data_IF_847269118725
#
_entry.id   IF_847269118725
#
_cell.length_a   1.000
_cell.length_b   1.000
_cell.length_c   1.000
_cell.angle_alpha   90.00
_cell.angle_beta   90.00
_cell.angle_gamma   90.00
#
_symmetry.space_group_name_H-M   'P 1'
#
loop_
_entity.id
_entity.type
_entity.pdbx_description
1 polymer ?
#
# COMPACT_ATOMS: atom_id res chain seq x y z
N UNK A 1 0.40 10.85 1.21
CA UNK A 1 1.26 9.65 0.47
C UNK A 1 -0.06 8.97 0.23
N UNK A 2 0.39 8.64 -1.26
CA UNK A 2 -0.46 7.45 -1.88
C UNK A 2 -0.48 5.97 -1.44
N UNK A 3 -1.59 5.54 -1.49
CA UNK A 3 -2.10 4.30 -1.14
C UNK A 3 -0.94 3.37 -1.25
N UNK A 4 -0.52 2.91 0.38
CA UNK A 4 0.78 2.24 0.21
C UNK A 4 0.28 0.67 0.32
N UNK A 5 0.81 0.17 -0.49
CA UNK A 5 0.41 -1.18 -0.82
C UNK A 5 1.45 -2.14 0.30
N UNK A 6 1.14 -2.09 1.55
CA UNK A 6 2.28 -2.58 2.43
C UNK A 6 2.11 -4.31 2.89
N UNK A 7 0.95 -4.56 2.70
CA UNK A 7 -0.34 -5.65 2.79
C UNK A 7 0.25 -7.04 2.47
N UNK A 8 -0.10 -6.34 0.90
CA UNK A 8 0.75 -7.69 -0.36
C UNK A 8 1.66 -7.94 -0.24
N UNK A 9 2.85 -6.84 -0.35
CA UNK A 9 3.95 -6.99 0.14
C UNK A 9 4.89 -7.90 1.11
N UNK A 10 4.15 -7.48 2.44
CA UNK A 10 4.64 -8.44 3.63
C UNK A 10 4.38 -9.50 3.93
N UNK A 11 2.50 -9.95 2.98
CA UNK A 11 2.07 -11.31 3.00
C UNK A 11 3.06 -11.89 2.62
N UNK A 12 3.89 -11.58 0.97
CA UNK A 12 4.58 -12.25 -0.06
C UNK A 12 5.97 -12.55 0.87
N UNK A 13 6.65 -11.67 1.95
CA UNK A 13 7.88 -11.51 2.11
C UNK A 13 7.62 -12.35 3.57
N UNK A 14 6.29 -12.64 4.16
CA UNK A 14 6.17 -14.00 5.03
C UNK A 14 6.12 -15.29 5.05
N UNK A 15 5.29 -14.98 3.96
CA UNK A 15 4.85 -16.56 3.78
C UNK A 15 6.29 -17.25 2.77
N UNK A 16 6.59 -16.51 1.87
CA UNK A 16 7.94 -16.97 1.09
C UNK A 16 9.42 -17.18 1.73
N UNK A 17 9.33 -16.21 2.82
CA UNK A 17 10.36 -17.12 4.31
C UNK A 17 10.23 -17.87 4.87
N UNK A 18 8.73 -18.34 5.64
CA UNK A 18 8.19 -19.37 5.94
C UNK A 18 8.65 -20.87 5.14
N UNK A 19 8.08 -20.81 4.33
CA UNK A 19 8.50 -21.90 2.82
C UNK A 19 9.62 -22.23 2.88
N UNK A 20 11.10 -20.97 2.79
CA UNK A 20 12.35 -21.40 2.54
C UNK A 20 12.99 -21.59 3.93
N UNK A 21 12.92 -21.27 5.07
CA UNK A 21 13.12 -21.42 6.58
C UNK A 21 13.30 -22.23 7.15
N UNK A 22 11.65 -22.65 6.95
CA UNK A 22 10.51 -23.74 8.35
C UNK A 22 12.02 -24.73 8.29
N UNK A 23 12.56 -25.18 7.18
CA UNK A 23 12.97 -26.96 7.21
C UNK A 23 14.85 -26.16 7.31
N UNK A 24 15.09 -25.55 7.62
CA UNK A 24 16.20 -24.64 8.34
C UNK A 24 16.78 -25.41 9.41
N UNK A 25 17.56 -26.31 9.79
CA UNK A 25 18.27 -26.72 11.25
C UNK A 25 18.47 -25.29 11.48
N UNK A 26 18.52 -24.65 13.11
CA UNK A 26 19.38 -23.32 13.33
C UNK A 26 18.66 -22.18 13.35
N UNK A 27 17.95 -22.11 12.97
CA UNK A 27 16.75 -20.61 12.13
C UNK A 27 15.46 -20.55 13.09
N UNK A 28 15.81 -21.01 14.98
CA UNK A 28 14.87 -20.82 15.30
C UNK A 28 14.21 -19.46 15.68
N UNK A 29 15.58 -18.41 15.87
CA UNK A 29 15.33 -16.69 16.13
C UNK A 29 14.03 -16.25 15.24
N UNK A 30 14.61 -16.42 13.92
CA UNK A 30 14.17 -15.99 12.61
C UNK A 30 13.00 -16.12 12.00
N UNK A 31 12.24 -17.70 13.21
CA UNK A 31 10.84 -18.45 12.48
C UNK A 31 10.43 -17.63 13.43
N UNK A 32 10.79 -17.15 14.77
CA UNK A 32 9.92 -16.40 16.23
C UNK A 32 9.77 -15.41 15.59
N UNK A 33 10.60 -14.69 14.76
CA UNK A 33 10.32 -13.04 13.96
C UNK A 33 8.96 -13.24 13.01
N UNK A 34 9.46 -14.59 12.08
CA UNK A 34 8.44 -14.14 10.85
C UNK A 34 7.09 -14.45 11.67
N UNK A 35 7.03 -15.70 12.84
CA UNK A 35 5.65 -15.67 13.79
C UNK A 35 4.83 -14.10 14.19
N UNK A 36 6.51 -13.44 14.48
CA UNK A 36 5.79 -12.15 15.17
C UNK A 36 5.38 -11.01 14.18
N UNK A 37 6.09 -11.01 13.25
CA UNK A 37 5.56 -10.19 11.97
C UNK A 37 4.12 -10.94 11.87
N UNK A 38 3.71 -11.87 11.65
CA UNK A 38 2.38 -12.58 10.82
C UNK A 38 1.14 -11.74 11.98
N UNK A 39 2.01 -11.68 13.19
CA UNK A 39 0.93 -10.99 14.21
C UNK A 39 0.24 -9.79 14.07
N UNK A 40 1.98 -9.03 13.85
CA UNK A 40 1.81 -7.55 13.64
C UNK A 40 1.20 -6.99 13.10
N UNK A 41 1.76 -7.60 11.80
CA UNK A 41 1.20 -7.14 9.97
C UNK A 41 -0.62 -6.61 9.99
N UNK A 42 -1.66 -7.43 10.96
CA UNK A 42 -2.85 -6.51 10.78
C UNK A 42 -2.54 -5.08 11.51
N UNK A 43 -2.38 -5.22 13.02
CA UNK A 43 -1.69 -3.72 13.61
C UNK A 43 -0.89 -2.70 13.11
N UNK A 44 -0.42 -3.08 12.00
CA UNK A 44 0.77 -2.22 11.20
C UNK A 44 -0.03 -1.54 9.91
N UNK A 45 -1.18 -2.49 9.50
CA UNK A 45 -2.08 -2.13 8.65
C UNK A 45 -3.09 -1.32 8.82
N UNK A 46 -3.70 -1.49 10.09
CA UNK A 46 -4.62 -0.70 10.91
C UNK A 46 -4.12 0.85 11.44
N UNK A 47 -2.69 1.00 11.61
CA UNK A 47 -2.07 2.22 12.16
C UNK A 47 -1.80 2.88 10.45
N UNK A 48 -1.54 2.33 9.84
CA UNK A 48 -1.59 3.04 8.43
C UNK A 48 -2.48 3.57 7.78
N UNK A 49 -3.27 2.74 7.64
CA UNK A 49 -4.89 3.29 7.57
C UNK A 49 -5.38 4.40 8.25
N UNK A 50 -5.43 4.20 10.24
CA UNK A 50 -5.45 5.15 10.65
C UNK A 50 -5.15 6.68 10.25
N UNK A 51 -3.56 6.53 9.63
CA UNK A 51 -2.57 7.59 10.02
C UNK A 51 -2.89 8.50 8.75
N UNK A 52 -3.39 7.55 7.40
CA UNK A 52 -3.76 7.83 5.98
C UNK A 52 -4.95 8.88 6.39
N UNK A 53 -6.04 8.31 7.03
CA UNK A 53 -6.94 8.53 6.74
C UNK A 53 -7.54 10.18 7.96
N UNK A 54 -6.68 9.85 8.95
CA UNK A 54 -6.26 11.43 9.67
C UNK A 54 -5.54 12.40 9.28
N UNK A 55 -5.09 11.74 8.29
CA UNK A 55 -3.50 12.91 7.79
C UNK A 55 -2.41 13.68 8.86
N UNK A 56 -2.58 12.98 9.86
CA UNK A 56 -1.51 13.35 10.92
C UNK A 56 -0.26 12.74 10.73
N UNK A 57 0.29 12.37 9.73
CA UNK A 57 1.56 11.93 9.41
C UNK A 57 2.50 13.13 9.59
N UNK A 58 2.05 14.46 8.81
CA UNK A 58 2.66 15.54 9.33
C UNK A 58 2.57 16.15 10.58
N UNK A 59 2.29 15.70 11.37
CA UNK A 59 2.30 16.18 12.76
C UNK A 59 2.67 15.22 14.02
N UNK A 60 2.84 14.30 13.09
CA UNK A 60 3.97 13.56 14.15
C UNK A 60 4.82 13.08 13.16
N UNK A 61 6.46 14.00 13.86
CA UNK A 61 8.03 13.32 13.16
C UNK A 61 8.30 12.10 13.81
N UNK A 62 7.54 11.26 15.01
CA UNK A 62 7.98 9.90 15.09
C UNK A 62 7.20 9.27 14.67
N UNK A 63 6.04 8.95 14.05
CA UNK A 63 5.37 8.31 13.25
C UNK A 63 5.65 8.18 11.91
N UNK A 64 5.97 9.72 11.41
CA UNK A 64 6.44 9.81 10.09
C UNK A 64 8.43 9.43 9.94
N UNK A 65 8.43 9.09 10.96
CA UNK A 65 10.10 8.69 10.80
C UNK A 65 10.11 7.13 10.87
N UNK A 66 8.91 6.43 11.69
CA UNK A 66 8.81 4.72 11.81
C UNK A 66 8.02 4.27 10.52
N UNK A 67 7.05 5.02 9.91
CA UNK A 67 6.79 4.83 8.88
C UNK A 67 8.09 4.82 7.47
N UNK A 68 8.82 5.85 7.14
CA UNK A 68 9.83 5.62 6.49
C UNK A 68 10.73 4.52 7.20
N UNK A 69 10.36 3.81 7.97
CA UNK A 69 11.86 2.89 8.60
C UNK A 69 11.33 1.50 8.50
N UNK A 70 9.53 1.61 8.37
CA UNK A 70 8.75 0.67 7.75
C UNK A 70 9.17 0.22 6.12
N UNK A 71 8.75 1.19 5.36
CA UNK A 71 9.19 1.41 4.31
C UNK A 71 10.70 0.94 4.06
N UNK A 72 11.72 1.45 4.30
CA UNK A 72 12.91 1.04 3.65
C UNK A 72 13.51 -0.51 4.60
N UNK A 73 12.73 -1.13 5.60
CA UNK A 73 12.79 -2.62 5.70
C UNK A 73 12.00 -3.49 4.83
N UNK A 74 10.68 -3.30 4.15
CA UNK A 74 10.23 -3.89 3.71
C UNK A 74 11.03 -4.10 1.86
N UNK A 75 10.97 -2.72 1.87
CA UNK A 75 11.91 -2.41 0.17
C UNK A 75 12.90 -3.44 0.49
N UNK A 76 13.66 -3.37 1.66
CA UNK A 76 15.10 -4.11 1.37
C UNK A 76 15.35 -5.83 1.30
N UNK A 77 13.87 -6.15 2.38
CA UNK A 77 13.40 -7.37 2.33
C UNK A 77 12.67 -7.97 1.66
N UNK A 78 12.36 -7.06 0.59
CA UNK A 78 11.75 -7.81 -0.99
C UNK A 78 12.36 -7.97 -1.70
N UNK A 79 13.81 -6.83 -1.99
CA UNK A 79 15.03 -7.06 -2.99
C UNK A 79 15.86 -7.97 -2.16
N UNK A 80 15.98 -8.49 -1.43
CA UNK A 80 16.92 -9.53 -0.80
C UNK A 80 16.30 -11.05 -0.88
N UNK A 81 14.98 -11.07 -0.70
CA UNK A 81 14.01 -12.38 -0.86
C UNK A 81 13.79 -12.32 -2.55
N UNK A 82 14.20 -11.46 -3.45
CA UNK A 82 14.17 -11.95 -4.88
C UNK A 82 14.99 -12.16 -5.81
N UNK A 83 16.16 -11.01 -5.09
CA UNK A 83 17.99 -12.04 -4.84
C UNK A 83 17.89 -13.36 -4.61
N UNK A 84 17.34 -13.56 -3.28
CA UNK A 84 17.77 -15.34 -3.15
C UNK A 84 16.89 -15.95 -4.08
N UNK A 85 15.70 -15.65 -4.48
CA UNK A 85 14.99 -16.44 -5.28
C UNK A 85 15.42 -16.65 -6.49
N UNK A 86 16.07 -16.08 -7.09
CA UNK A 86 16.97 -15.74 -8.12
C UNK A 86 18.08 -16.83 -8.41
N UNK A 87 19.25 -16.72 -7.08
CA UNK A 87 20.04 -17.26 -6.83
C UNK A 87 19.81 -18.95 -6.72
N UNK A 88 19.03 -19.45 -5.49
CA UNK A 88 18.37 -20.65 -5.42
C UNK A 88 17.72 -21.22 -7.38
N UNK A 89 16.56 -20.54 -8.12
CA UNK A 89 16.60 -20.70 -9.25
C UNK A 89 17.81 -21.04 -10.29
N UNK A 90 18.76 -20.73 -10.30
CA UNK A 90 19.77 -20.77 -11.15
C UNK A 90 20.35 -21.73 -10.67
N UNK A 91 21.06 -21.51 -8.79
CA UNK A 91 21.33 -23.18 -8.81
C UNK A 91 20.71 -24.42 -8.90
N UNK A 92 19.35 -23.83 -8.94
CA UNK A 92 18.37 -25.37 -8.78
C UNK A 92 18.35 -25.81 -10.76
N UNK A 93 18.56 -24.74 -11.48
CA UNK A 93 18.92 -24.96 -12.80
C UNK A 93 20.40 -25.98 -13.22
N UNK A 94 21.30 -25.39 -12.37
CA UNK A 94 22.31 -26.18 -12.76
C UNK A 94 22.40 -27.79 -12.11
N UNK A 95 22.06 -27.92 -11.15
CA UNK A 95 21.73 -29.15 -10.49
C UNK A 95 20.85 -29.91 -11.27
N UNK A 96 20.17 -29.16 -12.06
CA UNK A 96 19.07 -29.94 -13.03
C UNK A 96 19.56 -30.68 -14.22
N UNK A 97 20.88 -29.77 -14.83
CA UNK A 97 21.62 -30.52 -15.90
C UNK A 97 22.54 -31.93 -15.45
N UNK A 98 22.47 -32.28 -13.75
CA UNK A 98 22.65 -33.56 -13.53
C UNK A 98 22.25 -34.27 -12.59
N UNK A 99 20.53 -33.99 -12.19
CA UNK A 99 20.16 -34.81 -11.53
C UNK A 99 18.80 -34.29 -11.57
N UNK A 100 17.74 -35.11 -12.11
CA UNK A 100 16.20 -35.26 -12.16
C UNK A 100 15.60 -35.32 -10.66
N UNK A 101 14.80 -35.18 -10.24
CA UNK A 101 14.57 -35.27 -8.92
C UNK A 101 14.78 -35.11 -7.68
N UNK A 102 15.18 -33.97 -6.84
CA UNK A 102 15.27 -34.20 -5.81
C UNK A 102 14.90 -33.04 -4.77
N UNK A 103 13.91 -31.68 -4.81
CA UNK A 103 13.76 -30.22 -3.92
C UNK A 103 14.70 -30.18 -2.81
N UNK A 104 14.80 -31.44 -2.17
CA UNK A 104 15.36 -31.91 -0.82
C UNK A 104 17.04 -31.86 -1.10
N UNK A 105 17.43 -32.43 -2.21
CA UNK A 105 19.12 -31.85 -2.51
C UNK A 105 19.31 -30.79 -2.35
N UNK A 106 18.77 -29.83 -2.91
CA UNK A 106 18.87 -28.09 -3.31
C UNK A 106 18.67 -27.48 -1.58
N UNK A 107 18.00 -27.86 -1.00
CA UNK A 107 17.86 -27.59 0.21
C UNK A 107 18.87 -27.87 1.42
N UNK A 108 19.94 -28.92 1.44
CA UNK A 108 21.27 -29.09 1.78
C UNK A 108 22.01 -28.15 1.72
N UNK A 109 22.37 -27.72 -0.19
CA UNK A 109 23.23 -26.97 -0.55
C UNK A 109 23.18 -25.27 0.03
N UNK A 110 21.58 -25.06 0.31
CA UNK A 110 21.33 -23.92 0.85
C UNK A 110 21.97 -23.60 2.40
N UNK A 111 22.54 -24.55 3.29
CA UNK A 111 23.30 -24.28 4.31
C UNK A 111 24.25 -23.83 4.70
N UNK A 112 25.18 -23.14 3.44
CA UNK A 112 26.24 -22.53 3.56
C UNK A 112 26.37 -21.25 2.08
N UNK A 113 24.60 -20.95 2.04
CA UNK A 113 24.16 -19.59 0.99
C UNK A 113 24.70 -18.06 2.17
N UNK A 114 25.65 -17.73 1.16
CA UNK A 114 25.86 -16.45 2.25
C UNK A 114 24.57 -15.24 2.17
N UNK A 115 23.94 -15.82 1.03
CA UNK A 115 21.94 -14.84 0.92
C UNK A 115 21.09 -15.42 1.60
N UNK A 116 21.36 -16.32 2.52
CA UNK A 116 20.43 -16.89 3.56
C UNK A 116 20.50 -16.14 4.77
N UNK A 117 21.82 -15.74 4.87
CA UNK A 117 22.35 -14.87 6.24
C UNK A 117 21.71 -13.33 6.04
N UNK A 118 21.96 -13.08 5.09
CA UNK A 118 21.26 -11.44 4.48
C UNK A 118 19.87 -11.81 4.74
N UNK A 119 19.36 -12.89 4.46
CA UNK A 119 17.40 -12.98 4.65
C UNK A 119 17.65 -12.94 5.65
N UNK A 120 18.24 -13.57 6.60
CA UNK A 120 17.70 -14.17 8.36
C UNK A 120 17.67 -12.48 8.49
N UNK A 121 19.29 -11.74 8.63
CA UNK A 121 19.28 -9.86 9.08
C UNK A 121 18.06 -9.17 8.82
N UNK A 122 17.57 -9.15 7.56
CA UNK A 122 16.31 -8.10 6.89
C UNK A 122 14.86 -8.88 7.71
N UNK A 123 14.74 -10.01 7.55
CA UNK A 123 13.71 -10.36 8.21
C UNK A 123 13.79 -10.17 9.58
N UNK A 124 15.02 -9.88 10.49
CA UNK A 124 15.34 -9.34 12.17
C UNK A 124 15.36 -7.99 11.86
N UNK A 125 15.49 -7.29 10.76
CA UNK A 125 15.65 -6.08 10.90
C UNK A 125 13.82 -5.28 10.61
N UNK A 126 13.17 -5.94 9.65
CA UNK A 126 11.61 -5.93 9.59
C UNK A 126 10.89 -6.08 10.58
N UNK A 127 11.43 -7.21 11.53
CA UNK A 127 10.92 -7.47 12.94
C UNK A 127 10.60 -6.44 13.92
N UNK A 128 12.13 -6.67 14.24
CA UNK A 128 12.51 -5.03 14.75
C UNK A 128 11.68 -3.80 14.89
N UNK A 129 11.48 -3.05 13.53
CA UNK A 129 10.75 -2.03 13.10
C UNK A 129 9.07 -2.50 12.94
N UNK A 130 8.99 -3.50 13.26
CA UNK A 130 7.23 -4.08 12.97
C UNK A 130 7.14 -3.71 14.97
N UNK A 131 7.73 -4.13 15.34
CA UNK A 131 7.01 -4.24 16.61
C UNK A 131 7.11 -2.85 16.97
N UNK A 132 7.44 -1.90 16.78
CA UNK A 132 7.45 -0.39 17.23
C UNK A 132 5.78 -0.11 16.98
N UNK A 133 5.31 -0.71 15.86
CA UNK A 133 3.87 -0.50 16.08
C UNK A 133 2.81 -0.37 17.02
N UNK A 134 3.17 -0.82 18.27
CA UNK A 134 2.66 -0.84 19.50
C UNK A 134 2.92 0.53 20.03
N UNK A 135 3.45 1.31 19.71
CA UNK A 135 4.04 3.15 19.84
C UNK A 135 2.59 3.74 19.69
N UNK A 136 2.17 3.17 18.74
CA UNK A 136 1.23 4.00 17.34
C UNK A 136 0.00 3.72 17.85
N UNK A 137 -0.33 2.24 18.52
CA UNK A 137 -1.59 1.68 18.61
C UNK A 137 -3.13 2.70 19.15
N UNK A 138 -2.43 3.58 20.03
CA UNK A 138 -3.22 4.73 20.33
C UNK A 138 -3.91 5.34 19.46
N UNK A 139 -3.46 6.14 18.07
CA UNK A 139 -3.67 6.43 16.87
C UNK A 139 -5.73 5.85 16.48
N UNK A 140 -5.26 4.88 16.93
CA UNK A 140 -6.57 3.82 16.37
C UNK A 140 -7.50 4.36 17.26
N UNK A 141 -7.45 4.86 18.36
CA UNK A 141 -8.64 5.44 19.71
C UNK A 141 -8.67 7.22 19.31
N UNK A 142 -7.82 7.91 18.48
CA UNK A 142 -8.07 9.10 18.34
C UNK A 142 -8.86 9.45 16.92
N UNK A 143 -9.10 8.39 16.68
CA UNK A 143 -9.76 8.23 15.12
C UNK A 143 -11.26 8.39 15.24
N UNK A 144 -11.82 8.86 16.25
CA UNK A 144 -12.82 9.27 16.69
C UNK A 144 -13.76 11.15 15.80
N UNK A 145 -14.99 10.47 15.42
CA UNK A 145 -15.34 11.30 14.30
C UNK A 145 -15.10 12.98 14.46
N UNK A 146 -14.88 13.60 15.61
CA UNK A 146 -14.48 15.21 15.39
C UNK A 146 -13.19 15.11 14.40
N UNK A 147 -12.30 14.19 13.98
CA UNK A 147 -11.31 15.11 12.65
C UNK A 147 -11.93 14.48 11.78
N UNK A 148 -12.49 13.78 11.63
CA UNK A 148 -13.25 13.53 9.90
C UNK A 148 -14.37 14.83 9.67
N UNK A 149 -15.01 15.09 10.64
CA UNK A 149 -15.55 16.73 10.13
C UNK A 149 -14.80 17.71 10.43
N UNK A 150 -13.73 17.79 10.46
CA UNK A 150 -12.35 18.74 10.22
C UNK A 150 -11.95 18.86 8.83
N UNK A 151 -11.68 17.61 8.53
CA UNK A 151 -11.33 17.58 6.76
C UNK A 151 -12.41 17.39 5.72
N UNK A 152 -13.40 17.65 6.05
CA UNK A 152 -14.65 17.71 4.98
C UNK A 152 -14.84 19.22 5.42
N UNK A 153 -14.09 20.10 6.07
CA UNK A 153 -14.53 21.31 6.24
C UNK A 153 -13.03 21.87 5.40
N UNK A 154 -11.85 20.93 5.17
CA UNK A 154 -10.64 21.72 4.02
C UNK A 154 -11.03 21.81 3.02
N UNK A 155 -11.41 20.98 2.13
CA UNK A 155 -11.87 20.80 1.10
C UNK A 155 -13.19 21.14 0.10
N UNK A 156 -13.44 22.51 0.29
CA UNK A 156 -14.47 23.39 0.46
C UNK A 156 -14.57 23.93 -0.99
N UNK A 157 -15.26 23.27 -1.99
CA UNK A 157 -15.65 23.89 -3.45
C UNK A 157 -16.76 25.10 -3.47
N UNK A 158 -16.20 26.55 -3.29
CA UNK A 158 -17.18 27.07 -2.86
C UNK A 158 -17.91 27.73 -4.31
N UNK A 159 -18.94 28.83 -4.26
CA UNK A 159 -19.52 29.42 -5.29
C UNK A 159 -19.56 29.99 -5.97
N UNK A 160 -18.37 31.39 -5.25
CA UNK A 160 -17.62 32.30 -5.85
C UNK A 160 -16.46 32.51 -6.33
N UNK A 161 -16.44 32.20 -7.49
CA UNK A 161 -15.33 33.22 -8.22
C UNK A 161 -14.67 33.99 -7.64
N UNK A 162 -13.45 34.19 -7.02
CA UNK A 162 -13.07 35.48 -6.69
C UNK A 162 -11.91 35.95 -7.77
N UNK A 163 -11.77 35.40 -8.90
CA UNK A 163 -10.52 35.43 -9.84
C UNK A 163 -10.97 35.84 -11.26
N UNK A 164 -10.23 36.29 -11.99
CA UNK A 164 -10.67 36.69 -13.88
C UNK A 164 -10.83 35.05 -14.60
N UNK A 165 -11.52 34.78 -15.27
CA UNK A 165 -11.61 33.37 -15.97
C UNK A 165 -11.11 33.73 -17.53
N UNK A 166 -9.70 33.14 -17.22
CA UNK A 166 -8.99 33.73 -18.92
C UNK A 166 -9.39 32.28 -19.67
N UNK A 167 -9.79 32.58 -21.00
CA UNK A 167 -9.63 31.86 -21.96
C UNK A 167 -10.68 30.31 -21.81
N UNK A 168 -11.91 30.57 -21.23
CA UNK A 168 -12.66 29.64 -21.40
C UNK A 168 -14.14 29.91 -21.69
N UNK A 169 -13.70 30.84 -22.77
CA UNK A 169 -15.40 31.50 -23.46
C UNK A 169 -15.72 30.32 -24.34
N UNK A 170 -15.09 29.35 -24.81
CA UNK A 170 -15.54 28.44 -25.80
C UNK A 170 -16.37 27.18 -25.40
N UNK A 171 -15.67 26.80 -24.07
CA UNK A 171 -16.01 25.73 -23.06
C UNK A 171 -17.32 26.21 -22.88
N UNK A 172 -17.57 27.80 -22.24
CA UNK A 172 -18.69 28.20 -21.31
C UNK A 172 -19.67 28.12 -22.05
N UNK A 173 -19.70 28.26 -23.52
CA UNK A 173 -20.13 28.43 -24.99
C UNK A 173 -21.05 27.36 -24.77
N UNK A 174 -20.16 26.15 -25.58
CA UNK A 174 -20.55 24.64 -25.44
C UNK A 174 -21.16 24.33 -24.66
N UNK A 175 -21.48 24.59 -22.88
CA UNK A 175 -22.45 24.14 -22.07
C UNK A 175 -23.31 24.89 -21.94
N UNK A 176 -23.43 26.02 -22.31
CA UNK A 176 -24.59 26.96 -21.84
C UNK A 176 -25.22 26.46 -22.74
N UNK A 177 -24.79 26.28 -24.23
CA UNK A 177 -25.80 25.37 -25.83
C UNK A 177 -26.21 24.20 -25.33
N UNK A 178 -25.45 23.15 -24.53
CA UNK A 178 -25.86 22.07 -24.07
C UNK A 178 -27.34 21.99 -22.59
N UNK A 179 -26.93 23.22 -22.03
CA UNK A 179 -27.98 23.63 -20.92
C UNK A 179 -29.13 24.34 -21.15
N UNK A 180 -29.29 24.53 -22.43
CA UNK A 180 -30.10 25.59 -23.35
C UNK A 180 -31.32 24.42 -24.11
N UNK A 181 -30.63 23.23 -24.46
CA UNK A 181 -31.60 22.07 -24.88
C UNK A 181 -32.61 21.62 -24.59
N UNK A 182 -33.77 21.87 -25.20
CA UNK A 182 -34.85 21.08 -24.41
C UNK A 182 -35.03 19.31 -24.36
N UNK A 183 -35.54 19.21 -23.15
CA UNK A 183 -35.45 17.45 -24.07
C UNK A 183 -36.28 16.91 -24.91
N UNK A 184 -35.78 16.40 -25.51
CA UNK A 184 -36.71 16.04 -26.55
C UNK A 184 -37.76 15.27 -26.40
N UNK A 185 -37.71 14.23 -25.10
CA UNK A 185 -38.57 13.45 -24.88
C UNK A 185 -39.99 13.32 -24.64
N UNK A 186 -40.87 12.68 -25.65
CA UNK A 186 -42.32 13.13 -24.87
C UNK A 186 -42.85 13.15 -24.06
N UNK A 187 -43.35 13.86 -23.18
CA UNK A 187 -44.36 13.54 -22.07
C UNK A 187 -44.91 12.58 -21.82
N UNK A 188 -44.79 11.14 -22.09
CA UNK A 188 -45.26 10.51 -21.80
C UNK A 188 -45.14 9.93 -19.99
N UNK A 189 -46.20 9.15 -19.37
CA UNK A 189 -46.79 8.96 -18.13
C UNK A 189 -45.44 8.83 -17.21
N UNK A 190 -44.11 9.30 -17.39
CA UNK A 190 -43.23 8.58 -16.51
C UNK A 190 -42.50 9.36 -15.98
N UNK A 191 -43.04 9.80 -14.61
CA UNK A 191 -42.62 11.16 -13.83
C UNK A 191 -40.73 11.30 -13.79
N UNK A 192 -40.20 10.00 -14.47
CA UNK A 192 -38.83 10.73 -14.26
C UNK A 192 -37.67 10.09 -15.33
N UNK A 193 -37.83 10.45 -16.05
CA UNK A 193 -37.31 9.98 -17.55
C UNK A 193 -36.14 11.80 -17.82
N UNK A 194 -36.77 12.51 -17.62
CA UNK A 194 -36.47 13.97 -18.11
C UNK A 194 -34.99 14.71 -17.08
N UNK A 195 -34.09 13.39 -16.60
CA UNK A 195 -32.46 14.54 -16.12
C UNK A 195 -31.94 14.28 -16.96
N UNK A 196 -30.98 15.70 -17.21
CA UNK A 196 -30.12 15.65 -18.07
C UNK A 196 -28.71 16.07 -17.31
N UNK A 197 -28.00 15.14 -17.74
CA UNK A 197 -26.81 14.86 -16.52
C UNK A 197 -25.56 15.17 -18.05
N UNK A 198 -24.45 16.43 -17.06
CA UNK A 198 -22.90 17.09 -17.48
C UNK A 198 -22.50 16.40 -16.68
N UNK A 199 -21.43 15.84 -17.14
CA UNK A 199 -19.91 15.46 -16.23
C UNK A 199 -19.30 16.11 -16.39
N UNK A 200 -18.01 16.44 -16.10
CA UNK A 200 -16.56 17.78 -16.14
C UNK A 200 -15.78 16.90 -15.92
N UNK A 201 -15.03 16.07 -16.38
CA UNK A 201 -13.69 15.43 -16.09
C UNK A 201 -12.44 15.42 -16.32
N UNK A 202 -11.59 15.69 -15.79
CA UNK A 202 -10.44 16.08 -15.80
C UNK A 202 -9.23 15.83 -14.32
N UNK A 203 -7.72 15.80 -14.81
CA UNK A 203 -6.84 15.83 -13.43
C UNK A 203 -7.09 17.17 -12.62
N UNK A 204 -6.35 16.75 -11.41
CA UNK A 204 -6.73 17.78 -10.51
C UNK A 204 -5.76 19.00 -10.94
N UNK A 205 -6.32 20.74 -10.64
CA UNK A 205 -6.33 21.85 -10.67
C UNK A 205 -6.24 22.29 -12.66
N UNK A 206 -7.69 21.83 -13.16
CA UNK A 206 -7.71 21.63 -14.74
C UNK A 206 -9.31 22.50 -14.17
N UNK A 207 -9.21 23.45 -13.53
CA UNK A 207 -10.93 23.98 -12.88
C UNK A 207 -10.77 25.42 -13.73
#
# INVERSE_FOLDING_TARGET
MAEWFVGPIMDKIINTCFDYLQDLVGQTGTKEALERLQKLQPMIQSVIFACNQAQIIDQNPALNRWLWQLRDAIDEADNVLNDFETAFSNASFQLIESARKNRKVGKRALKIDPNLKRLEEVVQKLDKVSTEVSTFLHLLESTTQEQQRKLYKTRETGSLPRNDLIGRGKDKESVMQWLRKPSNEHRGTDLYRNISLLSIVGHGGRG
#
